data_IF_100780942475
#
_entry.id   IF_100780942475
#
_cell.length_a   1.000
_cell.length_b   1.000
_cell.length_c   1.000
_cell.angle_alpha   90.00
_cell.angle_beta   90.00
_cell.angle_gamma   90.00
#
_symmetry.space_group_name_H-M   'P 1'
#
loop_
_entity.id
_entity.type
_entity.pdbx_description
1 polymer ?
#
# COMPACT_ATOMS: atom_id res chain seq x y z
N UNK A 1 -11.92 1.10 -24.84
CA UNK A 1 -12.06 0.46 -26.08
C UNK A 1 -11.98 -0.87 -25.55
N UNK A 2 -13.27 -1.70 -25.44
CA UNK A 2 -13.08 -3.09 -25.75
C UNK A 2 -11.66 -3.95 -26.24
N UNK A 3 -10.92 -5.04 -26.18
CA UNK A 3 -10.29 -5.41 -27.13
C UNK A 3 -10.85 -6.35 -28.50
N UNK A 4 -9.77 -5.97 -29.01
CA UNK A 4 -10.54 -6.06 -31.42
C UNK A 4 -10.56 -7.56 -31.07
N UNK A 5 -10.02 -8.09 -30.27
CA UNK A 5 -9.14 -9.74 -30.40
C UNK A 5 -9.89 -10.46 -29.02
N UNK A 6 -11.36 -9.86 -28.45
CA UNK A 6 -11.87 -11.00 -27.26
C UNK A 6 -11.00 -11.76 -26.54
N UNK A 7 -9.76 -10.80 -25.93
CA UNK A 7 -8.88 -11.16 -24.95
C UNK A 7 -9.44 -10.31 -23.84
N UNK A 8 -9.77 -10.68 -22.56
CA UNK A 8 -9.79 -9.76 -21.22
C UNK A 8 -8.55 -8.97 -21.62
N UNK A 9 -8.84 -7.70 -21.28
CA UNK A 9 -7.84 -6.36 -20.64
C UNK A 9 -7.49 -6.07 -18.71
N UNK A 10 -6.53 -6.16 -18.32
CA UNK A 10 -6.31 -5.83 -17.14
C UNK A 10 -5.29 -4.37 -17.34
N UNK A 11 -5.88 -2.99 -17.01
CA UNK A 11 -5.27 -2.03 -17.05
C UNK A 11 -5.26 -1.61 -15.88
N UNK A 12 -3.68 -1.89 -15.25
CA UNK A 12 -3.11 -1.37 -13.66
C UNK A 12 -2.31 0.15 -13.85
N UNK A 13 -2.91 0.54 -12.73
CA UNK A 13 -2.33 2.10 -12.79
C UNK A 13 -2.26 1.96 -10.43
N UNK A 14 -2.90 3.03 -10.63
CA UNK A 14 -3.87 3.43 -9.15
C UNK A 14 -4.12 2.27 -8.71
N UNK A 15 -5.44 2.52 -9.53
CA UNK A 15 -6.30 1.02 -9.57
C UNK A 15 -6.06 -0.20 -10.44
N UNK A 16 -6.63 -1.01 -10.30
CA UNK A 16 -7.48 -2.04 -11.72
C UNK A 16 -8.53 -1.79 -12.24
N UNK A 17 -8.34 -1.87 -13.47
CA UNK A 17 -9.64 -1.59 -14.25
C UNK A 17 -10.16 -2.56 -15.25
N UNK A 18 -10.94 -3.39 -15.41
CA UNK A 18 -11.40 -4.66 -15.90
C UNK A 18 -12.87 -3.52 -16.93
N UNK A 19 -12.56 -4.23 -18.14
CA UNK A 19 -13.79 -3.98 -18.78
C UNK A 19 -15.24 -5.10 -18.66
N UNK A 20 -16.06 -4.40 -18.85
CA UNK A 20 -17.43 -5.58 -18.72
C UNK A 20 -17.68 -6.32 -20.12
N UNK A 21 -17.62 -5.66 -20.79
CA UNK A 21 -17.94 -6.43 -22.11
C UNK A 21 -16.14 -7.59 -22.51
N UNK A 22 -15.77 -7.52 -21.78
CA UNK A 22 -14.38 -8.85 -21.87
C UNK A 22 -14.29 -10.13 -21.50
N UNK A 23 -15.27 -10.14 -20.24
CA UNK A 23 -15.29 -11.09 -19.30
C UNK A 23 -16.89 -11.40 -19.14
N UNK A 24 -16.79 -12.61 -18.81
CA UNK A 24 -18.13 -13.60 -18.41
C UNK A 24 -18.70 -13.18 -17.55
N UNK A 25 -20.23 -13.86 -17.67
CA UNK A 25 -20.92 -13.26 -16.65
C UNK A 25 -20.54 -13.94 -15.53
N UNK A 26 -19.69 -15.20 -15.35
CA UNK A 26 -19.09 -15.77 -14.29
C UNK A 26 -17.89 -14.88 -13.57
N UNK A 27 -16.91 -14.62 -14.43
CA UNK A 27 -15.89 -13.83 -13.89
C UNK A 27 -16.43 -12.76 -13.34
N UNK A 28 -17.47 -11.96 -13.78
CA UNK A 28 -17.94 -10.50 -13.51
C UNK A 28 -18.43 -10.73 -11.62
N UNK A 29 -19.49 -12.20 -11.59
CA UNK A 29 -19.69 -12.48 -10.49
C UNK A 29 -18.80 -13.07 -9.22
N UNK A 30 -17.90 -13.73 -10.04
CA UNK A 30 -16.28 -13.89 -8.98
C UNK A 30 -15.73 -12.90 -8.42
N UNK A 31 -15.48 -12.18 -9.10
CA UNK A 31 -14.80 -10.37 -9.55
C UNK A 31 -15.47 -9.81 -8.00
N UNK A 32 -17.54 -9.90 -8.38
CA UNK A 32 -17.72 -9.08 -7.34
C UNK A 32 -17.68 -9.47 -5.83
N UNK A 33 -17.82 -10.18 -5.83
CA UNK A 33 -17.59 -11.81 -4.52
C UNK A 33 -15.95 -11.72 -3.59
N UNK A 34 -15.53 -11.41 -4.95
CA UNK A 34 -13.82 -11.75 -4.42
C UNK A 34 -13.34 -10.23 -3.92
N UNK A 35 -14.32 -8.80 -4.06
CA UNK A 35 -13.99 -7.97 -3.43
C UNK A 35 -14.99 -7.04 -2.29
N UNK A 36 -16.26 -8.32 -2.09
CA UNK A 36 -16.95 -8.33 -1.31
C UNK A 36 -16.79 -8.46 0.64
N UNK A 37 -16.78 -7.65 1.40
CA UNK A 37 -16.07 -8.32 2.46
C UNK A 37 -17.03 -8.55 3.61
N UNK A 38 -17.71 -9.32 4.67
CA UNK A 38 -18.45 -9.38 6.23
C UNK A 38 -17.46 -7.70 6.02
N UNK A 39 -18.96 -7.06 7.03
CA UNK A 39 -18.58 -5.91 7.99
C UNK A 39 -18.64 -6.42 9.25
N UNK A 40 -17.45 -6.08 10.30
CA UNK A 40 -17.27 -6.51 11.18
C UNK A 40 -18.17 -5.40 12.37
N UNK A 41 -18.26 -4.44 12.01
CA UNK A 41 -19.16 -3.40 12.85
C UNK A 41 -20.63 -3.45 12.39
N UNK A 42 -21.15 -4.76 11.64
CA UNK A 42 -22.75 -4.69 11.19
C UNK A 42 -22.46 -5.76 12.69
N UNK A 43 -21.75 -6.81 12.88
CA UNK A 43 -22.21 -7.65 13.84
C UNK A 43 -21.75 -7.19 15.12
N UNK A 44 -21.04 -6.17 15.69
CA UNK A 44 -20.96 -5.65 16.46
C UNK A 44 -22.06 -4.99 17.10
N UNK A 45 -23.04 -3.94 15.75
CA UNK A 45 -24.25 -3.29 16.19
C UNK A 45 -25.29 -4.02 16.23
N UNK A 46 -25.57 -5.07 16.21
CA UNK A 46 -26.53 -6.46 16.07
C UNK A 46 -26.36 -7.08 17.85
N UNK A 47 -25.01 -7.09 18.23
CA UNK A 47 -24.55 -7.73 19.63
C UNK A 47 -25.06 -6.34 20.45
N UNK A 48 -25.08 -5.53 20.50
CA UNK A 48 -25.37 -3.94 21.09
C UNK A 48 -26.71 -3.49 21.12
N UNK A 49 -27.75 -3.38 20.35
CA UNK A 49 -28.92 -2.83 20.05
C UNK A 49 -29.33 -1.49 19.90
N UNK A 50 -28.23 -1.30 19.44
CA UNK A 50 -28.85 0.72 19.57
C UNK A 50 -29.26 0.89 18.76
N UNK A 51 -30.33 1.95 19.15
CA UNK A 51 -31.75 2.47 18.25
C UNK A 51 -30.79 3.26 17.20
N UNK A 52 -29.48 2.65 16.57
CA UNK A 52 -29.13 3.94 15.11
C UNK A 52 -29.52 3.11 14.25
N UNK A 53 -29.39 3.55 12.90
CA UNK A 53 -29.59 3.02 12.10
C UNK A 53 -28.20 2.03 11.68
N UNK A 54 -28.48 0.45 11.18
CA UNK A 54 -27.21 -0.57 11.17
C UNK A 54 -26.11 -0.10 10.38
N UNK A 55 -24.73 -0.15 10.13
CA UNK A 55 -23.94 -0.32 8.71
C UNK A 55 -24.15 -0.89 7.83
N UNK A 56 -24.03 -1.32 6.78
CA UNK A 56 -24.03 -1.94 6.19
C UNK A 56 -23.69 -3.32 6.28
N UNK A 57 -24.37 -4.25 6.10
CA UNK A 57 -23.49 -6.16 6.12
C UNK A 57 -22.53 -6.35 5.37
N UNK A 58 -22.11 -5.72 4.52
CA UNK A 58 -21.14 -6.20 3.36
C UNK A 58 -20.31 -4.39 2.89
N UNK A 59 -19.03 -4.54 3.13
CA UNK A 59 -18.04 -3.75 2.42
C UNK A 59 -17.82 -3.83 1.27
N UNK A 60 -18.04 -3.19 -0.07
CA UNK A 60 -17.53 -3.29 -0.99
C UNK A 60 -16.09 -2.50 -1.51
N UNK A 61 -15.08 -3.02 -1.75
CA UNK A 61 -13.79 -2.39 -2.01
C UNK A 61 -14.18 -2.15 -3.77
N UNK A 62 -14.29 -2.19 -4.47
CA UNK A 62 -14.72 -2.53 -5.90
C UNK A 62 -15.59 -1.14 -6.21
N UNK A 63 -15.30 -0.30 -7.11
CA UNK A 63 -16.65 0.69 -7.77
C UNK A 63 -16.73 0.31 -9.58
N UNK A 64 -17.94 1.12 -10.07
CA UNK A 64 -18.10 0.61 -11.34
C UNK A 64 -18.03 2.11 -11.90
N UNK A 65 -17.82 1.95 -13.28
CA UNK A 65 -18.12 3.45 -13.74
C UNK A 65 -18.92 2.88 -14.66
N UNK A 66 -19.14 4.32 -15.37
CA UNK A 66 -20.19 4.25 -16.43
C UNK A 66 -19.86 5.20 -17.14
N UNK A 67 -19.96 4.64 -19.07
CA UNK A 67 -19.02 5.65 -19.73
C UNK A 67 -20.47 6.16 -20.12
N UNK A 68 -20.76 7.43 -20.81
CA UNK A 68 -21.86 8.15 -21.98
C UNK A 68 -23.01 6.89 -21.65
N UNK A 69 -23.98 7.55 -20.65
CA UNK A 69 -25.08 6.76 -21.11
C UNK A 69 -26.31 6.19 -20.15
N UNK A 70 -25.21 5.66 -18.69
CA UNK A 70 -25.68 5.31 -17.56
C UNK A 70 -25.60 3.79 -17.45
N UNK A 71 -24.62 2.82 -18.58
CA UNK A 71 -24.45 1.76 -18.64
C UNK A 71 -22.58 1.38 -18.21
N UNK A 72 -23.18 0.77 -17.32
CA UNK A 72 -21.88 -0.13 -16.39
C UNK A 72 -20.78 -0.60 -16.85
N UNK A 73 -20.01 0.01 -17.57
CA UNK A 73 -18.62 -0.67 -18.93
C UNK A 73 -17.46 -0.83 -18.15
N UNK A 74 -17.08 -0.78 -16.81
CA UNK A 74 -15.67 -1.19 -16.42
C UNK A 74 -15.76 -1.35 -14.59
N UNK A 75 -15.23 -2.17 -13.93
CA UNK A 75 -15.17 -2.56 -12.82
C UNK A 75 -13.60 -1.83 -12.92
N UNK A 76 -14.01 -1.35 -10.93
CA UNK A 76 -11.98 -1.13 -10.81
C UNK A 76 -12.20 -1.46 -9.32
N UNK A 77 -10.68 -2.06 -9.24
CA UNK A 77 -10.90 -2.55 -8.15
C UNK A 77 -9.74 -2.22 -7.69
N UNK A 78 -9.32 -1.97 -5.94
CA UNK A 78 -8.17 -1.89 -5.19
C UNK A 78 -6.87 -2.60 -5.78
N UNK A 79 -5.77 -1.64 -5.84
CA UNK A 79 -4.18 -2.36 -6.54
C UNK A 79 -3.90 -4.07 -6.22
N UNK A 80 -4.11 -4.09 -4.75
CA UNK A 80 -3.64 -4.63 -4.13
C UNK A 80 -4.56 -5.95 -4.43
N UNK A 81 -5.58 -5.88 -5.14
CA UNK A 81 -5.93 -7.12 -5.64
C UNK A 81 -5.73 -8.13 -6.91
N UNK A 82 -4.50 -7.46 -7.50
CA UNK A 82 -4.23 -7.84 -8.89
C UNK A 82 -3.96 -9.08 -8.94
N UNK A 83 -3.41 -10.35 -8.44
CA UNK A 83 -3.07 -11.33 -8.52
C UNK A 83 -4.89 -11.97 -8.57
N UNK A 84 -5.44 -11.96 -7.85
CA UNK A 84 -6.92 -11.66 -7.41
C UNK A 84 -7.44 -12.14 -9.02
N UNK A 85 -7.24 -10.86 -9.19
CA UNK A 85 -8.09 -10.57 -10.75
C UNK A 85 -7.60 -10.98 -11.64
N UNK A 86 -6.22 -11.21 -11.69
CA UNK A 86 -5.69 -12.24 -12.98
C UNK A 86 -5.90 -13.45 -12.74
N UNK A 87 -6.01 -14.30 -11.60
CA UNK A 87 -6.40 -15.47 -10.77
C UNK A 87 -8.11 -15.64 -11.65
N UNK A 88 -8.75 -14.82 -11.51
CA UNK A 88 -10.63 -14.83 -11.89
C UNK A 88 -10.35 -14.96 -13.08
N UNK A 89 -9.90 -13.90 -13.79
CA UNK A 89 -9.40 -14.09 -15.35
C UNK A 89 -8.93 -15.31 -16.05
N UNK A 90 -8.06 -15.80 -15.44
CA UNK A 90 -7.18 -16.87 -15.53
C UNK A 90 -6.10 -16.53 -16.63
N UNK A 91 -5.40 -17.40 -17.40
CA UNK A 91 -4.11 -17.33 -18.50
C UNK A 91 -3.98 -16.06 -19.49
N UNK A 92 -5.48 -16.11 -20.31
CA UNK A 92 -5.22 -15.72 -21.10
C UNK A 92 -6.23 -14.25 -21.19
N UNK A 93 -5.16 -13.40 -20.69
CA UNK A 93 -5.42 -12.30 -20.20
C UNK A 93 -4.41 -10.96 -20.42
N UNK A 94 -4.58 -9.80 -21.14
CA UNK A 94 -3.52 -9.12 -21.47
C UNK A 94 -3.64 -7.62 -20.32
N UNK A 95 -2.23 -7.70 -19.33
CA UNK A 95 -1.70 -7.04 -18.92
C UNK A 95 -1.23 -5.50 -19.34
N UNK A 96 -2.17 -4.51 -18.92
CA UNK A 96 -1.55 -2.91 -19.84
C UNK A 96 -1.00 -2.58 -17.93
N UNK A 97 0.47 -1.99 -17.70
CA UNK A 97 1.14 -1.68 -16.90
C UNK A 97 1.18 -0.23 -17.21
N UNK A 98 0.48 0.56 -16.36
CA UNK A 98 0.64 1.72 -16.21
C UNK A 98 1.22 2.57 -14.79
N UNK A 99 1.63 1.58 -14.14
CA UNK A 99 2.80 1.84 -13.50
C UNK A 99 3.64 2.85 -13.01
N UNK A 100 4.28 3.44 -12.66
CA UNK A 100 5.34 4.23 -12.53
C UNK A 100 6.29 4.17 -11.15
N UNK A 101 7.66 3.96 -11.60
CA UNK A 101 8.89 4.50 -11.03
C UNK A 101 9.05 5.60 -10.45
N UNK A 102 8.45 6.38 -10.90
CA UNK A 102 8.53 8.31 -10.63
C UNK A 102 9.12 8.90 -11.99
N UNK A 103 9.12 10.34 -11.27
CA UNK A 103 9.45 10.80 -12.43
C UNK A 103 10.76 10.81 -12.20
N UNK A 104 12.02 10.98 -13.74
CA UNK A 104 13.20 11.33 -13.37
C UNK A 104 13.45 12.47 -13.03
N UNK A 105 12.58 13.51 -12.69
CA UNK A 105 13.38 14.86 -12.44
C UNK A 105 14.70 14.85 -10.71
N UNK A 106 14.49 13.67 -10.40
CA UNK A 106 15.60 13.23 -9.17
C UNK A 106 16.59 12.84 -9.34
N UNK A 107 17.13 12.73 -10.55
CA UNK A 107 18.05 12.09 -10.90
C UNK A 107 19.59 13.64 -10.64
N UNK A 108 20.28 13.02 -9.53
CA UNK A 108 21.12 13.66 -8.99
C UNK A 108 21.49 14.19 -7.67
N UNK A 109 19.90 14.16 -6.72
CA UNK A 109 19.89 14.18 -5.69
C UNK A 109 20.30 13.29 -4.91
N UNK A 110 20.38 13.51 -3.15
CA UNK A 110 21.59 13.01 -2.94
C UNK A 110 20.53 11.80 -2.31
N UNK A 111 20.96 10.58 -2.72
CA UNK A 111 19.98 9.24 -2.08
C UNK A 111 20.73 9.08 -0.72
N UNK A 112 21.69 9.66 -0.37
CA UNK A 112 22.16 9.00 0.70
C UNK A 112 23.87 7.81 0.73
N UNK A 113 24.08 7.50 2.36
CA UNK A 113 24.53 6.26 1.85
C UNK A 113 23.68 5.49 3.08
N UNK A 114 23.78 4.15 2.77
CA UNK A 114 23.55 2.99 4.06
C UNK A 114 24.49 2.97 4.92
N UNK A 115 24.27 3.39 5.92
CA UNK A 115 25.33 3.48 7.03
C UNK A 115 25.08 2.15 8.00
N UNK A 116 24.19 1.88 7.66
CA UNK A 116 23.71 0.44 8.87
C UNK A 116 23.80 -0.90 7.98
N UNK A 117 24.37 -1.79 8.29
CA UNK A 117 24.11 -3.23 7.84
C UNK A 117 22.94 -3.81 8.27
N UNK A 118 21.56 -4.05 7.06
CA UNK A 118 20.58 -4.52 7.46
C UNK A 118 20.90 -5.80 7.89
N UNK A 119 20.15 -6.41 8.76
CA UNK A 119 19.84 -8.31 9.32
C UNK A 119 19.59 -9.00 8.65
N UNK A 120 19.42 -10.30 8.32
CA UNK A 120 19.43 -11.03 7.41
C UNK A 120 18.07 -11.39 6.99
N UNK A 121 17.05 -10.98 8.21
CA UNK A 121 15.53 -10.99 8.27
C UNK A 121 14.91 -9.63 7.80
N UNK A 122 16.10 -8.29 7.89
CA UNK A 122 15.61 -7.30 7.35
C UNK A 122 15.90 -7.57 5.26
N UNK A 123 16.91 -7.95 5.47
CA UNK A 123 17.30 -8.23 3.68
C UNK A 123 16.05 -9.41 3.03
N UNK A 124 15.57 -10.30 3.83
CA UNK A 124 14.10 -10.96 3.75
C UNK A 124 13.08 -10.06 3.38
N UNK A 125 12.79 -9.27 4.28
CA UNK A 125 12.14 -8.06 4.13
C UNK A 125 12.13 -7.26 2.41
N UNK A 126 13.20 -6.80 2.41
CA UNK A 126 13.59 -6.39 0.67
C UNK A 126 13.29 -6.98 -0.24
N UNK A 127 13.80 -8.09 0.31
CA UNK A 127 14.13 -9.57 -1.29
C UNK A 127 12.25 -9.72 -1.48
N UNK A 128 11.10 -9.96 -0.14
CA UNK A 128 10.05 -9.94 -0.74
C UNK A 128 9.08 -8.59 -1.03
N UNK A 129 9.34 -7.53 -0.38
CA UNK A 129 8.87 -6.42 -1.34
C UNK A 129 9.59 -6.09 -2.64
N UNK A 130 10.48 -6.57 -3.03
CA UNK A 130 11.04 -6.40 -4.23
C UNK A 130 10.16 -7.29 -5.56
N UNK A 131 9.82 -8.71 -5.09
CA UNK A 131 8.74 -9.43 -5.87
C UNK A 131 7.93 -9.42 -5.85
N UNK A 132 7.34 -9.09 -4.86
CA UNK A 132 5.86 -8.61 -4.89
C UNK A 132 5.43 -7.25 -5.55
N UNK A 133 6.22 -6.23 -5.19
CA UNK A 133 5.71 -5.21 -5.81
C UNK A 133 4.89 -4.58 -4.79
N UNK A 134 3.48 -5.15 -4.93
CA UNK A 134 2.76 -4.42 -4.19
C UNK A 134 2.60 -5.56 -2.60
N UNK A 135 2.76 -5.23 -1.73
CA UNK A 135 2.82 -6.26 -0.14
C UNK A 135 2.51 -5.77 1.14
N UNK A 136 2.43 -6.40 1.90
CA UNK A 136 2.38 -6.13 3.30
C UNK A 136 3.27 -7.08 4.15
N UNK A 137 4.12 -6.51 4.77
CA UNK A 137 5.12 -7.08 5.51
C UNK A 137 4.79 -7.12 7.05
N UNK A 138 4.66 -8.06 7.80
CA UNK A 138 4.33 -8.34 9.06
C UNK A 138 5.67 -8.45 9.85
N UNK A 139 5.86 -7.84 10.77
CA UNK A 139 6.90 -7.99 11.47
C UNK A 139 6.31 -7.47 13.06
N UNK A 140 7.60 -8.16 14.16
CA UNK A 140 7.28 -7.59 15.73
C UNK A 140 7.53 -6.16 15.58
N UNK A 141 7.14 -5.56 16.57
CA UNK A 141 8.01 -4.29 17.03
C UNK A 141 9.29 -3.94 17.13
N UNK A 142 10.04 -3.45 16.70
CA UNK A 142 11.42 -3.67 17.22
C UNK A 142 12.58 -4.90 16.24
N UNK A 143 11.68 -5.42 15.39
CA UNK A 143 12.32 -5.87 14.39
C UNK A 143 13.00 -4.92 13.14
N UNK A 144 13.06 -3.91 13.06
CA UNK A 144 13.99 -2.62 12.38
C UNK A 144 12.98 -2.29 10.89
N UNK A 145 11.82 -2.99 10.83
CA UNK A 145 10.61 -2.22 9.60
C UNK A 145 11.59 -1.06 9.24
N UNK A 146 12.02 0.29 9.96
CA UNK A 146 11.99 1.11 9.28
C UNK A 146 13.83 1.52 8.69
N UNK A 147 14.69 0.32 9.57
CA UNK A 147 15.74 -0.17 8.67
C UNK A 147 15.65 -0.66 7.36
N UNK A 148 14.59 -1.96 7.16
CA UNK A 148 14.21 -2.57 6.11
C UNK A 148 13.60 -1.82 4.77
N UNK A 149 12.86 -0.80 5.27
CA UNK A 149 12.32 0.38 4.53
C UNK A 149 13.19 1.32 3.96
N UNK A 150 13.89 1.79 4.56
CA UNK A 150 15.41 2.45 4.29
C UNK A 150 16.40 1.79 3.48
N UNK A 151 16.43 0.46 3.75
CA UNK A 151 17.23 -0.90 2.79
C UNK A 151 16.55 -0.55 1.44
N UNK A 152 15.38 -0.98 1.55
CA UNK A 152 14.57 -0.89 -0.07
C UNK A 152 14.34 0.63 -0.96
N UNK A 153 14.28 1.32 -0.12
CA UNK A 153 14.74 2.78 -0.73
C UNK A 153 16.02 2.56 -1.28
N UNK A 154 17.12 2.51 -0.49
CA UNK A 154 18.82 2.71 -1.20
C UNK A 154 18.61 1.61 -2.44
N UNK A 155 17.72 0.39 -2.34
CA UNK A 155 17.94 -1.02 -3.30
C UNK A 155 17.38 -0.13 -4.58
N UNK A 156 16.31 0.68 -4.53
CA UNK A 156 15.45 0.53 -5.53
C UNK A 156 15.84 1.89 -6.18
N UNK A 157 16.23 2.26 -5.90
CA UNK A 157 16.70 3.91 -5.93
C UNK A 157 15.43 4.85 -6.66
N UNK A 158 14.23 4.42 -6.24
CA UNK A 158 13.50 5.67 -6.47
C UNK A 158 13.19 6.60 -5.75
N UNK A 159 12.19 7.36 -6.29
CA UNK A 159 11.59 8.19 -5.39
C UNK A 159 10.51 7.79 -4.41
N UNK A 160 10.98 8.49 -3.56
CA UNK A 160 10.05 7.37 -2.44
C UNK A 160 9.19 8.47 -1.36
N UNK A 161 7.83 8.34 -1.05
CA UNK A 161 7.14 8.79 -0.08
C UNK A 161 6.98 7.75 0.90
N UNK A 162 7.20 8.27 2.61
CA UNK A 162 6.86 7.53 3.39
C UNK A 162 5.34 8.13 3.85
N UNK A 163 4.52 7.67 4.41
CA UNK A 163 3.33 7.63 4.94
C UNK A 163 3.42 7.22 6.62
N UNK A 164 2.89 8.76 6.74
CA UNK A 164 3.09 8.53 8.23
C UNK A 164 1.73 9.00 8.63
N UNK A 165 1.23 9.08 10.00
CA UNK A 165 -0.19 9.68 10.69
C UNK A 165 0.36 10.33 11.97
N UNK A 166 1.29 10.49 12.25
CA UNK A 166 1.67 11.29 13.80
C UNK A 166 2.69 12.21 13.47
N UNK A 167 3.12 13.40 14.22
CA UNK A 167 4.47 14.27 14.00
C UNK A 167 5.41 13.37 14.90
N UNK A 168 5.23 12.75 15.50
CA UNK A 168 6.41 12.18 16.27
C UNK A 168 7.33 11.12 15.40
N UNK A 169 5.94 10.42 14.62
CA UNK A 169 6.80 9.22 13.71
C UNK A 169 7.09 10.11 12.47
N UNK A 170 6.59 11.73 11.89
CA UNK A 170 7.58 12.08 11.01
C UNK A 170 9.02 12.59 11.66
N UNK A 171 9.25 12.78 12.93
CA UNK A 171 10.13 13.09 13.17
C UNK A 171 11.44 11.83 13.43
N UNK A 172 10.62 11.08 13.54
CA UNK A 172 11.36 9.69 13.85
C UNK A 172 12.21 9.29 12.47
N UNK A 173 11.19 9.35 11.31
CA UNK A 173 11.57 9.08 10.22
C UNK A 173 12.60 10.11 9.32
N UNK A 174 12.50 11.32 9.64
CA UNK A 174 13.29 12.18 9.52
C UNK A 174 15.29 12.01 10.01
N UNK A 175 15.08 11.40 11.40
CA UNK A 175 16.19 10.92 12.47
C UNK A 175 16.13 10.13 11.94
N UNK A 176 16.23 9.06 11.12
CA UNK A 176 16.33 7.58 10.66
C UNK A 176 17.09 8.17 9.44
N UNK A 177 16.18 9.64 8.78
CA UNK A 177 16.75 8.88 7.54
C UNK A 177 18.57 9.85 7.68
N UNK A 178 18.69 10.68 8.54
CA UNK A 178 19.63 11.74 8.81
C UNK A 178 20.75 10.59 9.16
N UNK A 179 20.47 9.69 10.09
CA UNK A 179 21.26 8.64 10.92
C UNK A 179 21.60 6.98 10.22
N UNK A 180 20.71 7.03 9.24
CA UNK A 180 20.97 5.52 8.63
C UNK A 180 21.41 5.80 7.31
N UNK A 181 21.17 6.95 6.77
CA UNK A 181 20.94 7.36 5.21
C UNK A 181 22.53 8.50 5.21
N UNK A 182 22.74 9.04 6.34
CA UNK A 182 23.81 10.32 6.18
C UNK A 182 23.02 11.23 5.24
N UNK A 183 21.91 11.41 5.19
CA UNK A 183 21.08 12.70 4.65
C UNK A 183 21.44 13.90 5.47
N UNK A 184 21.56 14.94 5.08
CA UNK A 184 21.36 16.42 5.92
C UNK A 184 19.54 16.41 5.98
N UNK A 185 18.63 17.57 6.81
CA UNK A 185 17.56 17.63 6.83
C UNK A 185 17.11 18.44 5.57
N UNK A 186 18.10 19.37 5.04
CA UNK A 186 17.18 20.08 3.60
C UNK A 186 17.38 18.69 2.40
N UNK A 187 17.49 17.88 2.35
CA UNK A 187 17.49 16.72 1.78
C UNK A 187 16.45 15.87 1.75
N UNK A 188 15.62 15.81 2.65
CA UNK A 188 14.78 14.77 2.89
C UNK A 188 13.55 15.62 2.87
N UNK A 189 12.72 15.18 1.74
CA UNK A 189 11.11 16.36 1.44
C UNK A 189 10.39 15.79 2.90
N UNK A 190 9.29 17.27 2.99
CA UNK A 190 8.48 17.07 4.34
C UNK A 190 6.87 17.64 3.25
N UNK A 191 6.27 16.75 3.35
CA UNK A 191 4.83 17.06 2.88
C UNK A 191 3.88 17.43 4.32
N UNK A 192 3.46 18.61 5.03
CA UNK A 192 3.44 18.61 6.13
C UNK A 192 2.64 19.90 6.12
N UNK A 193 1.22 20.42 6.52
CA UNK A 193 0.78 21.62 6.81
C UNK A 193 0.51 22.17 5.95
N UNK A 194 1.53 23.31 5.68
CA UNK A 194 1.61 24.43 4.28
C UNK A 194 2.90 23.83 3.52
N UNK A 195 3.71 22.94 4.22
CA UNK A 195 4.92 22.40 3.31
C UNK A 195 4.77 21.60 2.63
N UNK A 196 5.65 22.14 1.42
CA UNK A 196 5.20 20.68 0.21
C UNK A 196 6.55 20.71 -0.76
N UNK A 197 7.84 20.57 0.25
CA UNK A 197 8.97 20.05 -0.05
C UNK A 197 9.02 18.20 -0.44
N UNK A 198 9.45 18.70 -2.04
CA UNK A 198 9.54 16.94 -2.05
C UNK A 198 11.40 16.30 -2.80
N UNK A 199 11.43 15.63 -1.99
CA UNK A 199 13.48 15.43 -2.38
C UNK A 199 12.38 13.41 -2.87
N UNK A 200 14.17 13.25 -3.26
CA UNK A 200 14.61 11.55 -3.12
C UNK A 200 13.49 10.56 -2.33
N UNK A 201 14.01 11.10 -1.30
CA UNK A 201 12.89 10.70 0.27
C UNK A 201 12.17 11.62 0.69
N UNK A 202 10.86 11.52 0.68
CA UNK A 202 9.86 12.32 1.24
C UNK A 202 8.56 11.80 2.29
N UNK A 203 8.75 12.66 3.52
CA UNK A 203 8.05 11.80 4.61
C UNK A 203 6.42 13.14 4.94
N UNK A 204 5.74 12.28 4.29
CA UNK A 204 4.30 12.86 4.01
C UNK A 204 3.22 12.35 5.44
N UNK A 205 2.68 13.43 6.11
CA UNK A 205 1.49 13.79 6.94
C UNK A 205 0.26 13.05 6.49
N UNK A 206 0.05 12.06 6.72
CA UNK A 206 -1.74 11.48 6.33
C UNK A 206 -2.63 12.74 6.02
N UNK A 207 -2.74 13.31 7.27
CA UNK A 207 -3.36 14.42 7.11
C UNK A 207 -3.56 15.67 6.60
N UNK A 208 -2.40 15.91 5.83
CA UNK A 208 -2.50 16.78 4.65
C UNK A 208 -2.16 16.09 3.01
N UNK A 209 -2.06 14.72 3.46
CA UNK A 209 -2.00 14.00 1.88
C UNK A 209 -3.27 13.99 1.17
N UNK A 210 -4.37 13.37 2.46
CA UNK A 210 -5.74 13.71 1.72
C UNK A 210 -6.25 14.64 0.97
N UNK A 211 -5.15 15.92 1.23
CA UNK A 211 -5.83 17.37 0.21
C UNK A 211 -5.16 17.53 -0.78
N UNK A 212 -3.98 16.77 -0.80
CA UNK A 212 -3.19 17.11 -1.99
C UNK A 212 -2.39 16.46 -2.73
N UNK A 213 -2.67 14.44 -2.26
CA UNK A 213 -2.27 12.79 -2.72
C UNK A 213 -2.42 13.18 -4.32
N UNK A 214 -3.73 13.95 -4.83
CA UNK A 214 -3.86 13.93 -6.07
C UNK A 214 -2.37 14.57 -7.01
N UNK A 215 -1.75 15.41 -6.49
CA UNK A 215 -1.18 16.32 -7.13
C UNK A 215 0.13 15.75 -7.61
N UNK A 216 0.61 14.70 -6.74
CA UNK A 216 1.58 13.66 -6.74
C UNK A 216 1.81 12.17 -6.92
N UNK A 217 0.82 12.36 -7.40
CA UNK A 217 0.02 10.61 -7.91
C UNK A 217 1.34 10.36 -9.00
N UNK A 218 2.09 10.31 -9.94
CA UNK A 218 3.32 10.36 -10.64
C UNK A 218 4.45 10.36 -9.78
N UNK A 219 4.64 11.22 -9.12
CA UNK A 219 6.02 11.77 -8.27
C UNK A 219 6.67 10.51 -8.05
N UNK A 220 5.89 9.57 -7.30
CA UNK A 220 6.90 8.31 -6.44
C UNK A 220 6.63 7.08 -6.60
N UNK A 221 7.96 6.35 -6.97
CA UNK A 221 8.07 4.97 -7.31
C UNK A 221 7.68 3.93 -6.74
N UNK A 222 7.88 4.44 -5.46
CA UNK A 222 7.85 3.93 -4.08
C UNK A 222 7.05 4.47 -2.92
N UNK A 223 5.57 3.65 -2.25
CA UNK A 223 5.09 3.92 -1.48
C UNK A 223 5.22 3.34 -0.29
N UNK A 224 5.72 3.89 0.88
CA UNK A 224 5.91 3.20 2.68
C UNK A 224 4.61 3.59 3.39
N UNK A 225 3.87 2.55 3.69
CA UNK A 225 3.30 2.77 5.38
C UNK A 225 3.81 2.08 6.11
N UNK A 226 3.88 3.30 6.92
CA UNK A 226 4.26 2.49 8.48
C UNK A 226 3.40 2.52 9.55
N UNK A 227 3.06 1.72 10.14
CA UNK A 227 2.74 1.01 11.59
C UNK A 227 0.72 0.62 10.63
N UNK A 228 1.07 0.28 9.44
CA UNK A 228 -0.20 -0.06 9.10
C UNK A 228 -1.39 -0.21 10.22
N UNK A 229 -1.39 -0.90 11.10
CA UNK A 229 -2.34 -1.67 11.87
C UNK A 229 -3.11 -0.44 12.78
N UNK A 230 -2.48 0.98 12.94
CA UNK A 230 -3.07 1.66 13.54
C UNK A 230 -3.27 3.03 12.36
N UNK A 231 -3.86 2.47 10.77
CA UNK A 231 -4.58 3.46 9.99
C UNK A 231 -6.15 3.21 9.99
N UNK A 232 -6.77 3.91 10.32
CA UNK A 232 -7.90 4.05 10.23
C UNK A 232 -7.91 3.68 8.70
N UNK A 233 -8.40 2.56 8.58
CA UNK A 233 -8.36 1.94 7.09
C UNK A 233 -8.92 2.71 5.51
N UNK A 234 -10.09 3.76 6.13
CA UNK A 234 -10.80 4.53 4.72
C UNK A 234 -9.63 6.12 4.73
N UNK A 235 -9.25 6.43 5.79
CA UNK A 235 -8.65 7.49 5.99
C UNK A 235 -6.97 7.34 4.83
N UNK A 236 -6.89 6.01 5.20
CA UNK A 236 -5.24 5.69 3.82
C UNK A 236 -5.88 5.15 2.75
N UNK A 237 -7.11 4.65 2.79
CA UNK A 237 -7.28 4.25 1.28
C UNK A 237 -7.51 5.72 0.09
N UNK A 238 -8.73 6.63 0.83
CA UNK A 238 -7.89 7.99 0.31
C UNK A 238 -6.78 8.53 0.11
N UNK A 239 -5.57 8.32 0.42
CA UNK A 239 -4.56 8.63 0.14
C UNK A 239 -4.02 7.82 -1.11
N UNK A 240 -3.73 6.76 -0.40
CA UNK A 240 -2.66 5.29 -1.12
C UNK A 240 -3.25 5.30 -2.77
N UNK A 241 -4.73 5.09 -2.34
CA UNK A 241 -4.83 4.96 -3.73
C UNK A 241 -4.91 6.19 -4.84
N UNK A 242 -4.19 7.46 -4.93
CA UNK A 242 -4.04 8.32 -5.76
C UNK A 242 -2.71 7.66 -6.46
N UNK A 243 -1.84 7.09 -5.77
CA UNK A 243 -0.33 7.05 -6.16
C UNK A 243 -0.80 5.88 -7.15
N UNK A 244 0.42 6.16 -8.36
CA UNK A 244 0.69 5.14 -9.53
C UNK A 244 1.79 4.39 -9.22
N UNK A 245 2.56 4.50 -8.17
CA UNK A 245 3.59 4.30 -7.88
C UNK A 245 3.94 2.60 -8.61
N UNK A 246 4.80 2.10 -8.66
CA UNK A 246 5.28 0.82 -8.77
C UNK A 246 5.35 0.33 -7.94
N UNK A 247 5.77 0.51 -6.65
CA UNK A 247 5.77 -0.15 -5.41
C UNK A 247 4.95 0.40 -4.35
N UNK A 248 4.28 -0.41 -3.59
CA UNK A 248 3.72 0.15 -2.43
C UNK A 248 3.82 -1.37 -1.34
N UNK A 249 4.11 -0.89 -0.11
CA UNK A 249 4.86 -1.73 0.57
C UNK A 249 4.36 -0.95 1.92
N UNK A 250 3.37 -2.00 2.93
CA UNK A 250 2.95 -1.48 4.14
C UNK A 250 4.06 -2.07 5.47
N UNK A 251 4.58 -1.64 6.16
CA UNK A 251 5.16 -2.53 7.41
C UNK A 251 3.96 -2.13 8.57
N UNK A 252 4.14 -3.88 8.94
CA UNK A 252 2.94 -3.59 9.96
C UNK A 252 3.50 -4.62 11.34
N UNK A 253 3.04 -4.16 12.68
CA UNK A 253 3.47 -5.32 13.66
C UNK A 253 2.37 -6.99 13.09
N UNK A 254 2.73 -7.49 13.76
CA UNK A 254 2.21 -8.72 14.41
C UNK A 254 0.52 -9.16 14.84
N UNK A 255 -0.04 -7.23 14.77
CA UNK A 255 -0.78 -7.65 16.06
C UNK A 255 -1.87 -7.37 14.64
N UNK A 256 -3.39 -7.89 15.50
CA UNK A 256 -4.41 -8.14 14.71
C UNK A 256 -5.21 -6.17 14.68
N UNK A 257 -5.56 -5.84 13.51
CA UNK A 257 -5.97 -4.89 13.83
C UNK A 257 -7.41 -4.67 14.70
N UNK A 258 -7.83 -3.79 15.95
CA UNK A 258 -8.94 -3.53 16.54
C UNK A 258 -10.24 -3.77 15.92
N UNK A 259 -10.40 -2.74 14.83
CA UNK A 259 -11.57 -3.30 13.76
C UNK A 259 -12.24 -4.43 13.25
N UNK A 260 -11.24 -5.18 13.11
CA UNK A 260 -11.07 -6.46 12.16
C UNK A 260 -10.90 -6.36 10.58
N UNK A 261 -10.83 -5.14 10.22
CA UNK A 261 -10.88 -5.24 8.82
C UNK A 261 -9.55 -4.61 8.19
N UNK A 262 -8.63 -5.92 8.28
CA UNK A 262 -7.37 -6.38 7.80
C UNK A 262 -7.51 -5.96 6.37
N UNK A 263 -8.95 -6.80 5.82
CA UNK A 263 -8.66 -6.68 4.08
C UNK A 263 -8.84 -5.48 3.63
N UNK A 264 -8.64 -4.45 4.21
CA UNK A 264 -8.92 -3.38 3.31
C UNK A 264 -7.22 -3.02 3.34
N UNK A 265 -6.86 -3.19 4.56
CA UNK A 265 -5.01 -3.34 4.05
C UNK A 265 -4.44 -3.94 2.59
N UNK A 266 -5.09 -5.12 2.94
CA UNK A 266 -4.74 -6.31 1.60
C UNK A 266 -5.17 -5.77 0.46
N UNK A 267 -6.42 -5.55 0.41
CA UNK A 267 -6.56 -4.73 -1.00
C UNK A 267 -6.12 -3.47 -1.78
N UNK A 268 -5.64 -2.77 -0.64
CA UNK A 268 -4.58 -1.32 -1.03
C UNK A 268 -3.55 -2.19 -1.14
N UNK A 269 -2.48 -2.47 -0.08
CA UNK A 269 -1.17 -3.06 -0.51
C UNK A 269 -0.87 -4.54 -1.30
N UNK A 270 -1.77 -5.17 -1.33
CA UNK A 270 -1.74 -6.87 -1.63
C UNK A 270 -1.54 -7.55 -0.79
N UNK A 271 -1.24 -9.10 -0.52
CA UNK A 271 -1.16 -10.13 0.06
C UNK A 271 0.07 -9.90 0.89
N UNK A 272 0.50 -10.45 2.39
CA UNK A 272 1.07 -10.59 3.01
C UNK A 272 2.50 -11.79 2.74
N UNK A 273 3.59 -10.76 1.98
CA UNK A 273 4.48 -11.25 1.55
C UNK A 273 5.93 -11.75 2.47
N UNK A 274 5.63 -11.51 3.24
CA UNK A 274 6.56 -11.90 4.54
C UNK A 274 6.21 -11.64 6.31
N UNK A 275 6.08 -12.62 6.73
CA UNK A 275 5.94 -12.63 8.14
C UNK A 275 6.97 -13.07 8.86
N UNK A 276 7.52 -12.03 9.95
CA UNK A 276 8.41 -12.34 10.93
C UNK A 276 8.23 -12.62 11.83
N UNK A 277 8.58 -13.68 12.30
CA UNK A 277 8.02 -14.21 13.89
C UNK A 277 8.54 -13.82 14.90
N UNK A 278 8.18 -13.08 16.17
CA UNK A 278 9.06 -12.69 17.15
C UNK A 278 10.04 -14.06 17.57
N UNK A 279 9.62 -14.77 17.84
CA UNK A 279 10.33 -16.13 17.92
C UNK A 279 11.56 -16.00 17.08
N UNK A 280 11.66 -15.95 15.86
CA UNK A 280 13.33 -15.83 14.92
C UNK A 280 14.02 -14.80 15.45
N UNK A 281 13.25 -13.95 15.85
CA UNK A 281 14.04 -12.46 16.24
C UNK A 281 14.49 -12.69 17.63
N UNK A 282 14.13 -13.47 18.25
CA UNK A 282 15.00 -14.27 19.38
C UNK A 282 15.97 -14.69 19.38
N UNK A 283 15.46 -15.92 18.72
CA UNK A 283 16.63 -16.82 18.53
C UNK A 283 17.85 -16.41 17.59
N UNK A 284 17.40 -15.26 17.10
CA UNK A 284 18.78 -14.79 16.42
C UNK A 284 19.31 -13.22 17.37
N UNK A 285 19.53 -13.42 18.24
CA UNK A 285 19.40 -12.45 19.74
C UNK A 285 19.32 -10.55 19.09
N UNK A 286 18.10 -10.49 18.47
CA UNK A 286 17.68 -9.47 17.93
C UNK A 286 16.54 -8.57 18.59
N UNK A 287 15.96 -9.58 19.61
CA UNK A 287 14.64 -9.04 20.74
C UNK A 287 14.95 -9.88 22.12
N UNK A 288 14.79 -9.62 22.53
CA UNK A 288 14.73 -10.23 24.25
C UNK A 288 13.42 -10.93 24.19
N UNK A 289 13.15 -12.39 25.19
CA UNK A 289 12.30 -13.10 24.95
C UNK A 289 11.47 -12.28 26.36
N UNK A 290 10.24 -11.72 25.62
CA UNK A 290 8.45 -11.24 26.73
C UNK A 290 8.66 -12.97 27.46
N UNK A 291 8.49 -12.59 28.66
CA UNK A 291 7.79 -13.50 29.92
C UNK A 291 6.39 -13.54 29.94
#
# INVERSE_FOLDING_TARGET
MGSLDGIPSIVVDNRIRVALGDISHEQHKALLAAFTHSNPDFHKYRAMRFRMKPPPKEIQTFDSETVGGGEVRRLTFPRGGLKRVSDILGPNVRLIDNRVVGKNGYRGEARGELRVTPWDTQLEMVAAACREESCVIRSAAGSGKTTAALALFHHLNLPTLIVVNTEGLLKQWVDECVTKLGLRTDQIGIIRGSTRGIRQITIGMQATLRNCAHEYAKHFGLVVLDEAQYAAAKTFTEVIDHFHSRYRVAFSADERRADRKEFLTYDLFGPIALKVETKKLVEAGRLLPVE
#
